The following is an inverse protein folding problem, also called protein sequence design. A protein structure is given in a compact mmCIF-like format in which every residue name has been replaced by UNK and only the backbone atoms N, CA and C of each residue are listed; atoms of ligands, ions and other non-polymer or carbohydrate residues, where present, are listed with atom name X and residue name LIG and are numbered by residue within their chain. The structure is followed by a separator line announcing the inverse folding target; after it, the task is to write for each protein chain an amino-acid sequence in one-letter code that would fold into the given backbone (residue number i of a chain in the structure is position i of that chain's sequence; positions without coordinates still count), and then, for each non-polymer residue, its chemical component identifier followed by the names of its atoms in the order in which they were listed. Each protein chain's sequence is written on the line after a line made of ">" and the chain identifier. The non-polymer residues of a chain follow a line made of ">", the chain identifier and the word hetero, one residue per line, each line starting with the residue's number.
data_IF_141671444213
#
_entry.id   IF_141671444213
#
_cell.length_a   1.000
_cell.length_b   1.000
_cell.length_c   1.000
_cell.angle_alpha   90.00
_cell.angle_beta   90.00
_cell.angle_gamma   90.00
#
_symmetry.space_group_name_H-M   'P 1'
#
loop_
_entity.id
_entity.type
_entity.pdbx_description
1 polymer ?
#
# COMPACT_ATOMS: atom_id res chain seq x y z
N UNK A 1 25.25 -10.46 -11.04
CA UNK A 1 24.62 -10.96 -11.74
C UNK A 1 23.72 -12.08 -12.04
N UNK A 2 22.01 -11.70 -12.44
CA UNK A 2 21.51 -12.70 -12.54
C UNK A 2 20.62 -13.26 -11.01
N UNK A 3 20.66 -12.28 -10.12
CA UNK A 3 20.01 -12.41 -8.84
C UNK A 3 18.51 -12.18 -9.02
N UNK A 4 17.69 -12.97 -8.56
CA UNK A 4 16.39 -12.42 -8.11
C UNK A 4 15.90 -11.63 -7.22
N UNK A 5 15.16 -10.64 -7.49
CA UNK A 5 14.63 -9.53 -6.38
C UNK A 5 13.17 -10.40 -5.62
N UNK A 6 13.04 -9.92 -4.50
CA UNK A 6 11.97 -10.34 -3.93
C UNK A 6 11.65 -9.00 -2.87
N UNK A 7 10.36 -8.66 -3.50
CA UNK A 7 9.50 -7.70 -1.89
C UNK A 7 8.93 -8.28 -0.59
N UNK A 8 9.04 -7.85 0.28
CA UNK A 8 8.94 -7.79 1.51
C UNK A 8 7.33 -7.41 2.18
N UNK A 9 6.41 -8.71 2.86
CA UNK A 9 5.20 -7.44 3.14
C UNK A 9 5.12 -8.74 4.74
N UNK A 10 5.10 -7.53 5.83
CA UNK A 10 3.94 -7.62 6.50
C UNK A 10 3.84 -5.89 7.60
N UNK A 11 3.84 -5.04 6.92
CA UNK A 11 3.56 -3.62 7.18
C UNK A 11 2.47 -3.05 7.11
N UNK A 12 2.12 -2.95 5.61
CA UNK A 12 0.64 -2.65 5.75
C UNK A 12 0.44 -2.03 4.32
N UNK A 13 -1.26 -1.92 3.55
CA UNK A 13 -1.55 -2.33 2.38
C UNK A 13 -0.68 -1.06 1.21
N UNK A 14 -0.21 -0.47 1.32
CA UNK A 14 0.04 0.37 0.81
C UNK A 14 1.53 -0.26 0.22
N UNK A 15 2.28 -0.62 1.23
CA UNK A 15 3.35 -1.80 0.64
C UNK A 15 3.10 -2.57 -0.55
N UNK A 16 2.27 -3.41 0.14
CA UNK A 16 2.10 -4.46 -0.83
C UNK A 16 1.94 -4.09 -2.35
N UNK A 17 0.79 -3.44 -2.60
CA UNK A 17 0.40 -2.40 -3.59
C UNK A 17 1.81 -1.80 -4.42
N UNK A 18 2.20 -1.18 -3.46
CA UNK A 18 3.36 -0.85 -4.13
C UNK A 18 4.56 -1.76 -4.67
N UNK A 19 5.08 -2.58 -4.01
CA UNK A 19 5.74 -4.20 -4.39
C UNK A 19 5.39 -4.32 -5.43
N UNK A 20 3.96 -4.74 -5.88
CA UNK A 20 3.14 -5.40 -6.45
C UNK A 20 3.73 -4.29 -8.18
N UNK A 21 3.37 -2.93 -7.95
CA UNK A 21 4.00 -2.30 -8.83
C UNK A 21 5.59 -2.71 -9.51
N UNK A 22 6.12 -2.78 -8.71
CA UNK A 22 7.63 -2.46 -8.80
C UNK A 22 8.14 -3.86 -9.22
N UNK A 23 7.07 -4.81 -8.52
CA UNK A 23 7.24 -6.20 -9.25
C UNK A 23 6.71 -6.70 -10.38
N UNK A 24 5.92 -6.12 -10.88
CA UNK A 24 5.31 -6.41 -11.80
C UNK A 24 6.15 -5.82 -13.23
N UNK A 25 7.20 -5.30 -13.24
CA UNK A 25 8.19 -4.08 -13.59
C UNK A 25 9.67 -4.51 -14.22
N UNK A 26 9.98 -5.01 -13.33
CA UNK A 26 11.25 -5.37 -12.72
C UNK A 26 11.03 -7.06 -13.63
N UNK A 27 12.58 -7.21 -14.54
CA UNK A 27 12.31 -8.33 -15.20
C UNK A 27 12.98 -9.80 -14.36
N UNK A 28 13.24 -9.41 -12.84
CA UNK A 28 13.88 -10.20 -12.35
C UNK A 28 13.39 -10.75 -11.26
N UNK A 29 11.90 -10.29 -11.20
CA UNK A 29 11.03 -10.37 -9.84
C UNK A 29 11.00 -12.33 -9.74
N UNK A 30 10.85 -12.39 -8.25
CA UNK A 30 10.67 -13.43 -8.12
C UNK A 30 9.58 -14.16 -7.64
N UNK A 31 8.92 -14.00 -6.47
CA UNK A 31 7.92 -13.44 -5.43
C UNK A 31 7.62 -12.28 -4.88
N UNK A 32 6.28 -12.68 -4.77
CA UNK A 32 5.60 -11.07 -3.86
C UNK A 32 5.41 -11.80 -2.55
N UNK A 33 5.90 -11.67 -1.23
CA UNK A 33 5.38 -11.78 -0.21
C UNK A 33 3.97 -11.43 0.41
N UNK A 34 2.74 -12.05 0.76
CA UNK A 34 2.04 -10.93 0.90
C UNK A 34 1.17 -12.31 2.43
N UNK A 35 0.62 -11.57 2.99
CA UNK A 35 -0.18 -12.12 4.53
C UNK A 35 -1.32 -12.31 4.19
N UNK A 36 -2.34 -13.55 4.16
CA UNK A 36 -3.45 -13.98 3.68
C UNK A 36 -4.44 -13.43 4.50
N UNK A 37 -4.15 -13.64 5.73
CA UNK A 37 -4.86 -12.55 6.95
C UNK A 37 -5.47 -11.51 7.04
N UNK A 38 -4.27 -10.43 6.28
CA UNK A 38 -4.27 -8.62 6.60
C UNK A 38 -5.22 -8.73 5.33
N UNK A 39 -4.82 -8.91 4.07
CA UNK A 39 -5.40 -8.95 2.73
C UNK A 39 -7.09 -9.27 2.29
N UNK A 40 -7.45 -10.65 3.10
CA UNK A 40 -8.37 -11.08 3.60
C UNK A 40 -9.31 -10.57 4.70
N UNK A 41 -8.42 -9.45 5.13
CA UNK A 41 -8.40 -9.12 6.71
C UNK A 41 -8.89 -7.38 6.42
N UNK A 42 -8.09 -6.80 7.89
CA UNK A 42 -8.34 -5.72 8.10
C UNK A 42 -7.79 -4.77 7.38
N UNK A 43 -6.96 -5.21 5.53
CA UNK A 43 -6.51 -4.11 4.62
C UNK A 43 -7.71 -3.64 4.01
N UNK A 44 -8.43 -4.29 3.88
CA UNK A 44 -10.18 -3.93 3.37
C UNK A 44 -11.10 -3.54 4.33
N UNK A 45 -10.64 -3.05 5.28
CA UNK A 45 -11.36 -1.99 6.68
C UNK A 45 -10.88 -0.46 6.35
N UNK A 46 -9.54 -0.59 5.56
CA UNK A 46 -9.10 0.73 5.14
C UNK A 46 -8.37 1.06 3.71
N UNK A 47 -8.31 0.22 3.32
CA UNK A 47 -8.43 0.52 1.86
C UNK A 47 -9.45 0.20 0.79
N UNK A 48 -9.86 1.01 -0.13
CA UNK A 48 -11.12 1.34 -1.05
C UNK A 48 -11.24 0.13 -2.09
N UNK A 49 -9.92 -0.48 -2.25
CA UNK A 49 -10.06 -1.79 -3.06
C UNK A 49 -9.24 -2.67 -2.52
N UNK A 50 -9.90 -3.94 -2.91
CA UNK A 50 -9.45 -5.38 -2.05
C UNK A 50 -7.73 -5.92 -3.07
N UNK A 51 -7.11 -6.46 -1.97
CA UNK A 51 -5.66 -6.91 -3.07
C UNK A 51 -6.58 -7.70 -4.13
N UNK A 52 -5.94 -7.63 -5.40
CA UNK A 52 -6.65 -8.90 -5.94
C UNK A 52 -5.39 -10.06 -6.10
N UNK A 53 -5.85 -11.14 -5.88
CA UNK A 53 -4.79 -12.17 -5.31
C UNK A 53 -5.82 -13.68 -5.86
N UNK A 54 -5.43 -14.22 -6.99
CA UNK A 54 -5.98 -15.21 -7.46
C UNK A 54 -5.29 -16.47 -7.85
N UNK A 55 -5.28 -17.51 -7.51
CA UNK A 55 -4.69 -18.51 -7.99
C UNK A 55 -2.89 -18.46 -7.62
N UNK A 56 -3.00 -18.11 -6.15
CA UNK A 56 -1.42 -17.90 -6.02
C UNK A 56 -0.37 -16.67 -6.77
N UNK A 57 -1.59 -15.95 -7.62
CA UNK A 57 -0.46 -14.45 -8.05
C UNK A 57 -1.59 -13.67 -7.73
N UNK A 58 -0.69 -12.36 -7.51
CA UNK A 58 -1.24 -11.03 -7.94
C UNK A 58 -0.93 -10.15 -9.09
N UNK A 59 -2.26 -9.52 -9.34
CA UNK A 59 -2.54 -8.64 -10.35
C UNK A 59 -2.44 -7.17 -9.87
N UNK A 60 -2.95 -6.35 -11.21
CA UNK A 60 -3.00 -4.97 -10.38
C UNK A 60 -4.07 -4.48 -11.60
N UNK A 61 -5.15 -3.59 -11.17
CA UNK A 61 -5.66 -2.93 -12.81
C UNK A 61 -5.58 -1.61 -13.34
N UNK A 62 -6.42 -1.30 -14.09
CA UNK A 62 -5.53 -0.27 -15.04
C UNK A 62 -6.01 0.98 -14.16
N UNK A 63 -6.75 1.18 -13.06
CA UNK A 63 -6.43 2.54 -12.54
C UNK A 63 -5.53 2.84 -12.28
N UNK A 64 -5.29 4.19 -12.61
CA UNK A 64 -3.91 5.11 -12.58
C UNK A 64 -3.40 4.89 -11.25
N UNK A 65 -1.84 5.27 -11.20
CA UNK A 65 -1.26 5.62 -10.11
C UNK A 65 -1.22 3.89 -9.15
N UNK A 66 -1.46 4.07 -7.73
CA UNK A 66 -1.35 2.79 -7.25
C UNK A 66 -2.57 1.49 -7.61
N UNK A 67 -3.68 2.87 -7.93
CA UNK A 67 -4.96 1.58 -8.28
C UNK A 67 -5.82 1.40 -7.14
N UNK A 68 -5.80 1.85 -5.78
CA UNK A 68 -6.09 1.92 -4.62
C UNK A 68 -6.32 3.47 -3.81
N UNK A 69 -6.48 3.69 -2.43
CA UNK A 69 -6.54 4.70 -2.00
C UNK A 69 -7.04 4.46 -0.27
N UNK A 70 -6.63 5.06 0.72
CA UNK A 70 -7.30 5.18 2.04
C UNK A 70 -8.60 5.17 1.88
N UNK A 71 -9.69 4.38 2.53
CA UNK A 71 -11.13 4.95 2.63
C UNK A 71 -11.16 6.12 3.58
N UNK A 72 -11.69 7.11 3.21
CA UNK A 72 -12.24 8.53 3.69
C UNK A 72 -13.08 8.47 5.38
N UNK A 73 -13.57 7.37 5.63
CA UNK A 73 -13.47 6.85 7.07
C UNK A 73 -12.92 6.53 7.89
N UNK A 74 -11.33 6.13 7.40
CA UNK A 74 -9.77 6.12 7.99
C UNK A 74 -9.48 7.79 8.54
N UNK A 75 -9.73 8.89 8.03
CA UNK A 75 -9.74 9.69 8.64
C UNK A 75 -10.34 10.61 9.68
N UNK A 76 -11.44 10.13 10.06
CA UNK A 76 -12.56 10.36 11.10
C UNK A 76 -12.06 9.51 11.88
N UNK A 77 -11.34 8.49 12.29
CA UNK A 77 -11.04 7.28 13.23
C UNK A 77 -10.58 8.70 14.54
N UNK A 78 -11.27 8.19 15.20
CA UNK A 78 -10.72 9.02 17.19
C UNK A 78 -9.40 8.54 17.25
N UNK A 79 -8.73 7.87 16.47
CA UNK A 79 -7.27 7.30 16.91
C UNK A 79 -6.33 7.93 16.03
N UNK A 80 -6.71 8.59 14.87
CA UNK A 80 -6.03 9.24 14.15
C UNK A 80 -5.16 10.35 14.15
N UNK A 81 -3.97 10.59 13.85
CA UNK A 81 -3.00 12.00 14.08
C UNK A 81 -3.28 12.62 12.63
N UNK A 82 -3.51 13.61 12.37
CA UNK A 82 -3.47 14.56 11.16
C UNK A 82 -2.73 15.55 11.06
N UNK A 83 -1.81 15.34 10.02
CA UNK A 83 -0.33 16.48 10.00
C UNK A 83 -0.75 17.43 8.35
N UNK A 84 -1.09 18.86 8.44
CA UNK A 84 -0.76 19.27 7.21
C UNK A 84 0.02 20.25 6.81
N UNK A 85 0.69 20.01 5.47
CA UNK A 85 1.73 21.38 5.48
C UNK A 85 1.08 21.93 3.81
N UNK A 86 0.70 23.25 4.07
CA UNK A 86 0.14 23.26 2.95
C UNK A 86 0.79 25.10 2.90
N UNK A 87 0.50 26.05 1.57
CA UNK A 87 0.71 27.38 1.98
C UNK A 87 0.34 27.96 3.20
N UNK A 88 -1.01 27.85 3.82
CA UNK A 88 -1.28 28.22 4.69
C UNK A 88 -1.48 27.69 5.61
N UNK A 89 -0.96 26.17 5.85
CA UNK A 89 -0.08 25.81 7.47
C UNK A 89 1.15 25.33 7.06
N UNK A 90 1.84 26.52 7.39
CA UNK A 90 3.30 25.98 7.34
C UNK A 90 3.42 25.58 8.73
N UNK A 91 4.58 24.47 8.45
CA UNK A 91 5.16 23.49 9.62
C UNK A 91 5.73 24.27 10.00
N UNK A 92 5.78 24.65 11.67
CA UNK A 92 6.75 25.27 12.39
C UNK A 92 7.66 24.56 13.10
N UNK A 93 8.82 24.04 13.19
CA UNK A 93 9.85 23.51 13.44
C UNK A 93 9.90 23.47 15.21
N UNK A 94 9.57 24.86 15.94
CA UNK A 94 9.81 25.17 17.30
C UNK A 94 8.40 24.65 18.36
N UNK A 95 7.82 24.39 17.68
CA UNK A 95 5.98 23.41 17.81
C UNK A 95 6.12 22.14 18.18
N UNK A 96 7.32 21.42 18.13
CA UNK A 96 7.10 19.84 18.45
C UNK A 96 6.88 19.11 17.09
#
# INVERSE_FOLDING_TARGET
>A
YYLPVTSHDCIGPIAVWSAAHLMLHVPNALVVETVRAFYRGWYNEVMTEPLPVSDGMISLSDKPGLGTALREEVLDRPDVHLEFSDEQHRYDPSKG
#
